data_IF_836433718066
#
_entry.id   IF_836433718066
#
_cell.length_a   1.000
_cell.length_b   1.000
_cell.length_c   1.000
_cell.angle_alpha   90.00
_cell.angle_beta   90.00
_cell.angle_gamma   90.00
#
_symmetry.space_group_name_H-M   'P 1'
#
loop_
_entity.id
_entity.type
_entity.pdbx_description
1 polymer ?
#
# COMPACT_ATOMS: atom_id res chain seq x y z
N UNK A 1 -25.26 12.10 -8.10
CA UNK A 1 -23.46 12.23 -8.23
C UNK A 1 -23.23 13.14 -6.94
N UNK A 2 -22.45 14.29 -7.28
CA UNK A 2 -22.22 15.12 -6.56
C UNK A 2 -22.88 15.42 -5.97
N UNK A 3 -24.19 16.43 -6.35
CA UNK A 3 -24.88 17.25 -5.35
C UNK A 3 -25.46 16.26 -4.19
N UNK A 4 -26.16 14.49 -4.63
CA UNK A 4 -25.86 13.98 -3.88
C UNK A 4 -25.57 13.27 -2.28
N UNK A 5 -24.17 13.35 -3.24
CA UNK A 5 -22.58 13.33 -2.58
C UNK A 5 -23.06 14.30 -1.07
N UNK A 6 -22.74 15.49 -1.54
CA UNK A 6 -23.12 16.99 -0.65
C UNK A 6 -24.27 16.90 0.58
N UNK A 7 -25.25 16.49 -0.25
CA UNK A 7 -26.31 16.34 0.69
C UNK A 7 -26.31 15.67 1.66
N UNK A 8 -26.14 14.30 1.63
CA UNK A 8 -25.34 13.00 2.26
C UNK A 8 -24.73 13.84 3.35
N UNK A 9 -23.29 14.11 3.17
CA UNK A 9 -22.24 15.17 4.05
C UNK A 9 -22.62 16.02 4.66
N UNK A 10 -23.60 16.89 3.96
CA UNK A 10 -24.44 18.19 4.80
C UNK A 10 -24.94 17.58 6.31
N UNK A 11 -26.27 16.20 6.10
CA UNK A 11 -26.68 15.33 6.98
C UNK A 11 -25.87 15.16 7.91
N UNK A 12 -24.57 14.58 7.98
CA UNK A 12 -23.62 13.92 8.70
C UNK A 12 -22.48 14.75 9.29
N UNK A 13 -22.44 15.58 9.06
CA UNK A 13 -22.16 17.25 9.72
C UNK A 13 -22.91 17.80 10.45
N UNK A 14 -24.25 17.91 10.36
CA UNK A 14 -25.51 17.99 11.36
C UNK A 14 -25.74 17.28 12.79
N UNK A 15 -25.52 16.17 12.30
CA UNK A 15 -25.51 14.89 13.19
C UNK A 15 -23.99 15.22 14.30
N UNK A 16 -23.17 15.53 13.19
CA UNK A 16 -22.25 15.50 14.32
C UNK A 16 -21.76 17.12 15.18
N UNK A 17 -22.43 18.22 14.84
CA UNK A 17 -22.31 19.43 15.62
C UNK A 17 -23.17 19.11 16.86
N UNK A 18 -24.05 17.93 17.00
CA UNK A 18 -25.05 17.66 17.96
C UNK A 18 -24.63 16.86 19.04
N UNK A 19 -23.63 15.61 18.41
CA UNK A 19 -23.05 14.62 18.94
C UNK A 19 -22.31 14.57 20.43
N UNK A 20 -22.52 16.49 20.89
CA UNK A 20 -21.40 16.40 22.07
C UNK A 20 -22.82 16.43 23.05
N UNK A 21 -23.72 16.82 22.87
CA UNK A 21 -24.59 17.32 23.70
C UNK A 21 -25.96 15.90 23.33
N UNK A 22 -26.05 14.72 22.62
CA UNK A 22 -27.22 14.28 22.09
C UNK A 22 -26.47 12.34 22.07
N UNK A 23 -26.22 11.69 22.85
CA UNK A 23 -26.22 10.33 23.22
C UNK A 23 -26.61 9.63 21.90
N UNK A 24 -28.05 9.96 21.18
CA UNK A 24 -28.78 9.42 20.17
C UNK A 24 -27.53 10.17 18.54
N UNK A 25 -27.29 10.80 18.75
CA UNK A 25 -27.03 11.36 17.83
C UNK A 25 -25.65 11.35 16.94
N UNK A 26 -24.36 10.88 18.28
CA UNK A 26 -23.51 10.16 18.43
C UNK A 26 -23.22 8.64 17.97
N UNK A 27 -24.75 7.88 18.81
CA UNK A 27 -24.80 6.53 18.38
C UNK A 27 -25.08 6.47 16.97
N UNK A 28 -25.86 7.24 16.01
CA UNK A 28 -25.79 7.00 14.74
C UNK A 28 -24.74 7.52 13.94
N UNK A 29 -23.55 8.64 14.37
CA UNK A 29 -22.45 8.28 14.05
C UNK A 29 -22.05 6.98 14.29
N UNK A 30 -21.98 6.20 15.05
CA UNK A 30 -21.23 4.88 15.30
C UNK A 30 -21.99 4.00 14.59
N UNK A 31 -23.08 3.79 14.70
CA UNK A 31 -23.55 3.09 13.49
C UNK A 31 -23.40 3.31 12.02
N UNK A 32 -23.20 4.44 11.85
CA UNK A 32 -22.84 4.43 10.61
C UNK A 32 -21.35 4.38 10.08
N UNK A 33 -20.14 3.96 11.08
CA UNK A 33 -19.21 3.72 11.03
C UNK A 33 -17.89 4.68 11.32
N UNK A 34 -18.77 5.85 12.11
CA UNK A 34 -18.09 6.87 12.53
C UNK A 34 -16.74 6.26 13.58
N UNK A 35 -15.21 6.30 13.80
CA UNK A 35 -14.69 5.59 14.76
C UNK A 35 -14.70 6.52 16.02
N UNK A 36 -14.74 6.38 17.49
CA UNK A 36 -15.07 6.98 18.65
C UNK A 36 -13.73 8.40 18.38
N UNK A 37 -12.70 7.70 18.09
CA UNK A 37 -11.51 8.51 18.05
C UNK A 37 -11.75 10.09 16.94
N UNK A 38 -12.67 9.50 15.70
CA UNK A 38 -12.62 10.72 14.69
C UNK A 38 -14.03 11.69 16.21
N UNK A 39 -14.73 10.98 16.88
CA UNK A 39 -15.90 11.37 17.39
C UNK A 39 -15.30 12.14 18.64
N UNK A 40 -13.72 12.19 18.97
CA UNK A 40 -13.11 13.08 20.04
C UNK A 40 -12.64 13.93 19.59
N UNK A 41 -12.99 14.40 17.87
CA UNK A 41 -12.28 15.58 17.04
C UNK A 41 -13.14 16.66 17.95
N UNK A 42 -12.41 17.93 17.91
CA UNK A 42 -13.20 19.42 17.80
C UNK A 42 -14.61 19.48 16.80
N UNK A 43 -15.76 19.98 17.06
CA UNK A 43 -16.67 19.89 15.92
C UNK A 43 -16.53 20.71 14.64
N UNK A 44 -15.93 21.67 14.54
CA UNK A 44 -15.40 22.15 13.22
C UNK A 44 -14.90 21.51 12.64
N UNK A 45 -13.48 21.00 12.97
CA UNK A 45 -12.94 19.33 12.59
C UNK A 45 -13.14 18.28 11.76
N UNK A 46 -14.43 17.76 12.72
CA UNK A 46 -15.02 17.14 12.62
C UNK A 46 -15.85 16.43 11.59
N UNK A 47 -17.07 17.83 11.74
CA UNK A 47 -17.75 18.45 10.48
C UNK A 47 -16.89 18.05 8.95
N UNK A 48 -15.55 18.79 9.09
CA UNK A 48 -14.95 19.42 7.95
C UNK A 48 -14.69 17.61 7.49
N UNK A 49 -14.43 17.22 8.38
CA UNK A 49 -13.36 15.15 7.65
C UNK A 49 -14.95 14.28 7.32
N UNK A 50 -16.13 14.78 8.32
CA UNK A 50 -16.96 13.82 7.75
C UNK A 50 -17.83 14.23 6.38
N UNK A 51 -17.84 15.52 6.16
CA UNK A 51 -17.80 15.88 4.91
C UNK A 51 -16.99 15.07 3.83
N UNK A 52 -16.18 15.65 3.77
CA UNK A 52 -15.21 14.93 2.96
C UNK A 52 -15.60 13.23 3.19
N UNK A 53 -15.49 12.79 4.06
CA UNK A 53 -15.28 11.20 3.87
C UNK A 53 -16.87 10.37 3.21
N UNK A 54 -17.98 11.27 4.01
CA UNK A 54 -19.24 10.54 3.29
C UNK A 54 -19.03 11.19 2.04
N UNK A 55 -18.97 12.43 1.19
CA UNK A 55 -18.89 12.97 -0.09
C UNK A 55 -18.20 11.99 -1.49
N UNK A 56 -16.74 11.37 -0.35
CA UNK A 56 -16.18 10.47 -1.15
C UNK A 56 -16.86 9.22 -1.04
N UNK A 57 -17.91 8.42 -0.07
CA UNK A 57 -18.29 7.63 -0.25
C UNK A 57 -19.62 7.25 -0.75
N UNK A 58 -20.10 8.25 -0.90
CA UNK A 58 -21.30 8.29 -1.86
C UNK A 58 -21.03 8.73 -3.42
N UNK A 59 -19.70 9.36 -3.65
CA UNK A 59 -19.63 9.67 -5.04
C UNK A 59 -18.95 8.24 -5.37
N UNK A 60 -18.16 7.18 -4.64
CA UNK A 60 -17.95 5.46 -5.26
C UNK A 60 -18.97 4.83 -4.96
N UNK A 61 -20.63 5.12 -4.62
CA UNK A 61 -20.93 4.72 -4.89
C UNK A 61 -22.10 4.62 -6.57
N UNK A 62 -21.49 5.67 -6.37
CA UNK A 62 -22.20 5.82 -7.94
C UNK A 62 -22.12 4.68 -9.66
N UNK A 63 -22.89 4.67 -9.97
CA UNK A 63 -22.48 3.56 -10.97
C UNK A 63 -21.37 3.84 -12.27
N UNK A 64 -21.58 5.16 -12.64
CA UNK A 64 -20.25 5.73 -13.11
C UNK A 64 -18.89 5.44 -12.69
N UNK A 65 -18.93 5.97 -11.52
CA UNK A 65 -17.29 5.46 -10.53
C UNK A 65 -17.01 4.62 -10.05
N UNK A 66 -18.30 3.45 -10.21
CA UNK A 66 -17.40 2.01 -10.09
C UNK A 66 -16.73 1.62 -11.37
N UNK A 67 -17.42 1.87 -12.45
CA UNK A 67 -17.06 1.75 -13.83
C UNK A 67 -15.38 1.91 -13.87
N UNK A 68 -15.61 3.40 -13.07
CA UNK A 68 -13.74 3.94 -12.85
C UNK A 68 -12.87 2.70 -12.16
N UNK A 69 -13.23 1.92 -11.47
CA UNK A 69 -12.73 0.93 -10.72
C UNK A 69 -11.63 0.33 -11.63
N UNK A 70 -10.17 0.39 -11.21
CA UNK A 70 -9.22 -0.62 -12.24
C UNK A 70 -10.08 -1.81 -12.21
N UNK A 71 -9.85 -2.45 -13.50
CA UNK A 71 -10.17 -3.45 -13.64
C UNK A 71 -9.00 -4.58 -13.34
N UNK A 72 -9.01 -5.14 -11.97
CA UNK A 72 -8.31 -6.07 -11.62
C UNK A 72 -7.14 -6.70 -12.92
N UNK A 73 -8.09 -7.09 -13.63
CA UNK A 73 -7.23 -7.90 -15.09
C UNK A 73 -6.15 -7.14 -15.68
N UNK A 74 -5.94 -5.86 -15.49
CA UNK A 74 -4.82 -4.91 -16.32
C UNK A 74 -3.92 -5.04 -15.01
N UNK A 75 -4.03 -4.75 -13.62
CA UNK A 75 -3.19 -5.33 -12.57
C UNK A 75 -2.44 -6.67 -12.45
N UNK A 76 -3.36 -7.79 -12.83
CA UNK A 76 -3.14 -9.05 -12.42
C UNK A 76 -2.00 -9.29 -14.07
N UNK A 77 -2.75 -8.57 -15.10
CA UNK A 77 -2.16 -8.73 -16.74
C UNK A 77 -0.05 -8.32 -16.47
N UNK A 78 0.56 -7.36 -15.73
CA UNK A 78 1.38 -6.79 -15.88
C UNK A 78 2.22 -7.55 -15.01
N UNK A 79 1.74 -7.83 -13.92
CA UNK A 79 2.36 -8.01 -12.82
C UNK A 79 2.52 -10.15 -12.87
N UNK A 80 1.49 -10.77 -13.50
CA UNK A 80 1.82 -11.71 -14.08
C UNK A 80 1.92 -12.68 -15.11
N UNK A 81 1.96 -11.64 -16.27
CA UNK A 81 2.38 -12.21 -17.55
C UNK A 81 3.85 -12.13 -17.52
N UNK A 82 4.42 -11.30 -16.63
CA UNK A 82 5.93 -11.19 -16.78
C UNK A 82 6.50 -12.24 -15.72
N UNK A 83 6.02 -13.19 -15.08
CA UNK A 83 6.07 -13.85 -13.97
C UNK A 83 5.66 -15.31 -14.27
N UNK A 84 4.37 -15.42 -15.25
CA UNK A 84 3.76 -16.82 -15.78
C UNK A 84 5.33 -17.00 -16.41
N UNK A 85 5.77 -16.43 -17.42
CA UNK A 85 6.98 -16.91 -17.89
C UNK A 85 8.34 -17.04 -17.20
N UNK A 86 7.70 -17.16 -16.00
CA UNK A 86 9.19 -17.67 -14.55
C UNK A 86 8.55 -18.85 -14.56
N UNK A 87 8.08 -19.89 -15.12
CA UNK A 87 7.58 -21.12 -14.46
C UNK A 87 8.70 -21.41 -13.92
N UNK A 88 8.38 -22.15 -12.58
CA UNK A 88 9.82 -22.51 -11.55
C UNK A 88 10.25 -23.69 -12.76
N UNK A 89 11.73 -23.56 -12.47
CA UNK A 89 12.38 -24.78 -13.28
C UNK A 89 12.50 -25.66 -11.66
N UNK A 90 11.40 -27.06 -11.57
CA UNK A 90 11.16 -27.96 -10.43
C UNK A 90 11.95 -27.21 -8.89
N UNK A 91 11.55 -27.00 -8.30
CA UNK A 91 12.12 -26.76 -7.21
C UNK A 91 12.34 -28.20 -6.67
N UNK A 92 13.89 -28.28 -6.49
CA UNK A 92 14.85 -29.20 -5.67
C UNK A 92 14.51 -28.80 -4.48
N UNK A 93 14.78 -29.51 -3.41
CA UNK A 93 14.49 -29.26 -1.59
C UNK A 93 15.98 -28.26 -1.39
N UNK A 94 15.48 -27.43 -1.12
CA UNK A 94 16.60 -26.05 -0.76
C UNK A 94 17.35 -26.60 0.55
N UNK A 95 18.55 -26.96 0.12
CA UNK A 95 19.73 -26.86 1.29
C UNK A 95 19.97 -25.84 2.01
N UNK A 96 20.72 -25.70 3.12
CA UNK A 96 21.23 -24.34 3.37
C UNK A 96 21.75 -23.57 2.57
N UNK A 97 21.60 -22.38 2.47
CA UNK A 97 23.12 -21.99 1.41
C UNK A 97 24.35 -21.59 2.10
N UNK A 98 25.27 -21.47 0.70
CA UNK A 98 26.60 -21.54 1.61
C UNK A 98 26.97 -20.03 1.76
N UNK A 99 27.19 -19.54 2.73
CA UNK A 99 28.08 -18.28 3.26
C UNK A 99 28.39 -17.30 2.05
N UNK A 100 28.36 -16.30 2.36
CA UNK A 100 28.46 -15.45 0.92
C UNK A 100 30.36 -15.32 0.80
N UNK A 101 30.95 -15.18 -0.25
CA UNK A 101 32.27 -14.75 -0.68
C UNK A 101 32.86 -13.48 -0.13
N UNK A 102 34.25 -13.16 -0.10
CA UNK A 102 34.37 -11.80 0.43
C UNK A 102 34.33 -10.81 -0.97
N UNK A 103 33.96 -9.62 -0.89
CA UNK A 103 33.35 -9.12 -2.33
C UNK A 103 31.99 -9.36 -3.13
N UNK A 104 31.02 -10.02 -2.14
CA UNK A 104 29.79 -10.47 -2.28
C UNK A 104 29.19 -8.90 -2.92
N UNK A 105 28.74 -9.49 -4.08
CA UNK A 105 28.07 -8.22 -4.84
C UNK A 105 26.68 -7.35 -4.01
N UNK A 106 26.29 -6.37 -4.22
CA UNK A 106 24.87 -6.26 -3.41
C UNK A 106 24.20 -7.44 -3.62
N UNK A 107 23.05 -7.16 -2.71
CA UNK A 107 22.35 -8.07 -2.68
C UNK A 107 20.99 -8.26 -4.41
N UNK A 108 20.57 -8.92 -4.80
CA UNK A 108 19.66 -8.75 -5.72
C UNK A 108 18.43 -8.45 -4.87
N UNK A 109 17.65 -8.24 -3.28
CA UNK A 109 16.70 -8.00 -2.74
C UNK A 109 17.24 -7.62 -1.73
N UNK A 110 16.05 -6.78 -1.01
CA UNK A 110 16.74 -6.72 0.27
C UNK A 110 15.21 -6.43 1.54
N UNK A 111 15.02 -7.53 1.77
CA UNK A 111 13.64 -7.81 2.91
C UNK A 111 13.74 -6.95 3.79
N UNK A 112 12.88 -6.18 4.01
CA UNK A 112 12.75 -4.61 5.27
C UNK A 112 11.71 -5.46 6.13
N UNK A 113 11.98 -5.82 7.08
CA UNK A 113 10.52 -6.35 8.47
C UNK A 113 10.07 -5.53 9.49
N UNK A 114 8.98 -5.34 9.06
CA UNK A 114 8.34 -4.81 10.30
C UNK A 114 8.04 -5.89 11.65
N UNK A 115 8.86 -5.72 12.64
CA UNK A 115 8.67 -6.69 14.12
C UNK A 115 8.46 -6.10 15.29
N UNK A 116 7.13 -6.66 15.73
CA UNK A 116 7.46 -6.26 17.36
C UNK A 116 7.90 -7.59 18.27
N UNK A 117 7.20 -8.55 18.06
CA UNK A 117 7.29 -10.29 19.05
C UNK A 117 7.25 -11.11 18.52
N UNK A 118 7.37 -11.32 17.19
CA UNK A 118 6.90 -12.16 16.00
C UNK A 118 8.06 -13.07 15.81
N UNK A 119 7.99 -14.53 16.04
CA UNK A 119 9.41 -15.14 15.45
C UNK A 119 9.51 -15.25 13.89
N UNK A 120 10.73 -15.08 13.98
CA UNK A 120 11.38 -14.70 12.47
C UNK A 120 12.52 -15.51 12.20
N UNK A 121 12.81 -17.02 13.15
CA UNK A 121 13.42 -18.12 12.91
C UNK A 121 13.63 -18.39 10.77
N UNK A 122 12.32 -18.45 10.38
CA UNK A 122 11.99 -18.33 9.02
C UNK A 122 13.19 -17.59 8.22
N UNK A 123 13.65 -16.41 8.38
CA UNK A 123 14.62 -15.66 8.18
C UNK A 123 15.78 -16.72 7.79
N UNK A 124 16.15 -17.89 8.13
CA UNK A 124 17.58 -18.41 8.06
C UNK A 124 16.85 -19.38 6.41
N UNK A 125 15.90 -19.25 6.02
CA UNK A 125 15.09 -19.98 4.79
C UNK A 125 15.00 -18.99 3.99
N UNK A 126 15.83 -18.07 4.02
CA UNK A 126 15.67 -16.74 2.93
C UNK A 126 16.72 -17.15 1.60
N UNK A 127 15.65 -16.73 0.16
CA UNK A 127 16.51 -17.60 -0.68
C UNK A 127 17.69 -17.13 -0.90
N UNK A 128 18.89 -17.28 -1.61
CA UNK A 128 20.01 -16.72 -2.64
C UNK A 128 19.78 -15.72 -3.15
N UNK A 129 20.56 -14.52 -2.70
CA UNK A 129 20.23 -13.24 -3.22
C UNK A 129 19.47 -12.55 -2.65
N UNK A 130 18.95 -12.82 -1.65
CA UNK A 130 18.15 -12.18 -0.56
C UNK A 130 18.61 -11.82 0.69
N UNK A 131 18.98 -10.36 0.99
CA UNK A 131 19.32 -9.89 2.22
C UNK A 131 17.67 -9.35 3.30
N UNK A 132 18.24 -9.38 4.52
CA UNK A 132 17.31 -8.74 4.96
C UNK A 132 17.77 -7.40 6.45
N UNK A 133 16.56 -6.68 6.85
CA UNK A 133 16.66 -5.82 8.22
C UNK A 133 15.56 -5.92 8.69
N UNK A 134 15.39 -6.56 9.88
CA UNK A 134 14.57 -6.13 11.09
C UNK A 134 14.24 -4.66 11.48
N UNK A 135 13.16 -3.83 11.07
CA UNK A 135 12.79 -3.03 12.10
C UNK A 135 12.14 -3.56 13.24
N UNK A 136 12.69 -3.21 14.45
CA UNK A 136 12.40 -3.64 15.62
C UNK A 136 11.45 -2.96 16.38
N UNK A 137 10.31 -2.99 16.87
CA UNK A 137 8.98 -2.14 17.57
C UNK A 137 9.82 -2.77 18.67
N UNK A 138 9.12 -1.85 19.65
CA UNK A 138 9.15 -1.91 21.23
C UNK A 138 10.86 -1.98 21.82
N UNK A 139 11.73 -1.19 21.14
CA UNK A 139 13.21 -1.14 21.57
C UNK A 139 14.42 -1.93 22.07
N UNK A 140 13.76 -3.23 21.90
CA UNK A 140 14.31 -4.56 22.14
C UNK A 140 15.19 -4.79 20.79
N UNK A 141 16.66 -5.44 20.74
CA UNK A 141 17.23 -6.24 19.58
C UNK A 141 17.05 -7.52 19.57
N UNK A 142 16.71 -8.74 19.12
CA UNK A 142 16.89 -9.68 19.24
C UNK A 142 18.39 -10.04 19.12
N UNK A 143 19.05 -10.55 20.07
CA UNK A 143 20.47 -11.27 20.24
C UNK A 143 21.08 -12.32 19.54
N UNK A 144 19.64 -12.69 18.74
CA UNK A 144 19.97 -13.95 18.06
C UNK A 144 20.10 -13.47 16.23
N UNK A 145 19.51 -12.62 16.24
CA UNK A 145 19.82 -11.76 14.81
C UNK A 145 21.27 -10.68 14.86
N UNK A 146 22.11 -10.60 13.78
CA UNK A 146 23.27 -9.82 13.44
C UNK A 146 22.64 -8.15 13.86
N UNK A 147 23.48 -7.61 14.92
CA UNK A 147 23.09 -6.28 14.97
C UNK A 147 23.17 -5.03 13.91
N UNK A 148 23.57 -5.68 12.71
CA UNK A 148 24.39 -4.73 11.72
C UNK A 148 22.82 -5.02 10.95
N UNK A 149 21.93 -5.82 10.95
CA UNK A 149 20.65 -6.51 10.46
C UNK A 149 19.53 -5.58 11.12
N UNK A 150 19.43 -5.18 11.88
CA UNK A 150 18.90 -4.96 12.63
C UNK A 150 18.02 -3.38 13.03
N UNK A 151 17.23 -2.65 13.49
CA UNK A 151 17.32 -1.10 13.81
C UNK A 151 16.28 -1.28 15.14
N UNK A 152 16.83 -1.04 16.33
CA UNK A 152 15.22 -0.59 17.23
C UNK A 152 15.04 0.21 16.97
N UNK A 153 13.39 0.75 17.22
CA UNK A 153 12.22 1.77 17.00
C UNK A 153 11.10 1.45 17.95
N UNK A 154 11.16 2.49 18.41
CA UNK A 154 9.80 2.78 19.38
C UNK A 154 8.41 1.85 18.92
N UNK A 155 7.59 1.51 19.66
CA UNK A 155 6.03 0.46 19.38
C UNK A 155 5.07 1.73 19.04
N UNK A 156 5.58 2.77 18.06
CA UNK A 156 4.50 3.89 17.64
C UNK A 156 4.34 3.38 16.30
N UNK A 157 2.69 3.17 15.71
CA UNK A 157 2.48 3.39 14.45
C UNK A 157 2.28 2.09 14.12
N UNK A 158 1.79 1.35 12.91
CA UNK A 158 2.02 -0.29 12.26
C UNK A 158 3.06 -0.39 11.50
N UNK A 159 3.23 -0.98 10.62
CA UNK A 159 4.13 -1.89 9.99
C UNK A 159 4.60 -0.62 8.63
N UNK A 160 4.15 -0.32 8.33
CA UNK A 160 4.29 1.53 7.57
C UNK A 160 5.23 2.11 8.38
N UNK A 161 4.94 2.58 9.86
CA UNK A 161 6.06 3.53 10.81
C UNK A 161 7.54 2.67 10.38
N UNK A 162 7.51 1.36 10.09
CA UNK A 162 8.78 0.90 10.47
C UNK A 162 9.70 0.72 8.96
N UNK A 163 8.71 0.84 8.28
CA UNK A 163 9.37 1.08 6.51
C UNK A 163 10.02 2.74 6.31
N UNK A 164 8.98 3.58 7.15
CA UNK A 164 9.42 4.96 6.60
C UNK A 164 10.55 4.98 7.50
N UNK A 165 10.37 4.85 8.47
CA UNK A 165 12.05 4.90 9.49
C UNK A 165 12.96 4.50 8.90
N UNK A 166 12.92 3.16 8.04
CA UNK A 166 14.32 2.15 7.65
C UNK A 166 14.66 3.79 5.95
N UNK A 167 13.52 4.06 5.32
CA UNK A 167 14.05 4.77 4.37
C UNK A 167 14.31 6.14 5.01
N UNK A 168 13.94 7.03 6.64
CA UNK A 168 15.02 8.05 6.27
C UNK A 168 16.01 7.73 7.23
N UNK A 169 16.47 6.28 7.35
CA UNK A 169 17.66 5.84 7.66
C UNK A 169 18.58 6.24 6.44
N UNK A 170 18.29 5.52 5.67
CA UNK A 170 18.61 5.36 4.14
C UNK A 170 19.66 6.69 3.59
N UNK A 171 18.56 7.58 3.92
CA UNK A 171 18.27 9.02 3.32
C UNK A 171 19.40 9.74 4.07
N UNK A 172 19.59 9.71 5.38
CA UNK A 172 20.42 10.50 6.26
C UNK A 172 21.68 9.75 5.91
N UNK A 173 22.14 8.42 5.90
CA UNK A 173 23.20 7.76 5.97
C UNK A 173 23.63 8.22 4.28
N UNK A 174 23.31 8.78 3.64
CA UNK A 174 23.06 9.49 1.98
C UNK A 174 23.23 10.74 1.67
N UNK A 175 24.61 11.40 1.25
CA UNK A 175 25.08 12.84 1.42
C UNK A 175 24.48 12.80 0.01
N UNK A 176 23.81 11.97 -0.98
CA UNK A 176 23.68 12.42 -2.58
C UNK A 176 22.77 11.43 -2.89
N UNK A 177 21.61 11.31 -3.98
CA UNK A 177 21.17 10.34 -4.66
C UNK A 177 21.76 9.36 -5.32
N UNK A 178 23.03 9.30 -5.58
CA UNK A 178 24.04 8.13 -5.88
C UNK A 178 24.67 7.40 -4.93
N UNK A 179 24.86 7.91 -3.64
CA UNK A 179 25.21 7.06 -2.43
C UNK A 179 23.91 6.39 -1.87
N UNK A 180 22.80 7.12 -1.83
CA UNK A 180 21.62 6.02 -1.48
C UNK A 180 21.06 5.23 -2.53
N UNK A 181 21.92 5.34 -3.94
CA UNK A 181 21.36 3.65 -4.84
C UNK A 181 22.38 2.85 -4.31
N UNK A 182 23.51 3.16 -4.13
CA UNK A 182 24.64 1.81 -3.43
C UNK A 182 24.37 1.43 -1.78
N UNK A 183 23.40 2.32 -0.98
CA UNK A 183 22.81 1.77 -0.12
C UNK A 183 21.56 0.92 -0.37
N UNK A 184 21.09 0.62 -1.16
CA UNK A 184 19.41 -0.07 -1.74
C UNK A 184 20.01 -0.77 -2.75
N UNK A 185 19.68 -2.09 -2.91
CA UNK A 185 19.93 -3.27 -4.07
C UNK A 185 18.51 -2.77 -4.82
N UNK A 186 18.82 -3.34 -6.10
CA UNK A 186 17.92 -3.09 -7.39
C UNK A 186 16.05 -2.86 -6.72
N UNK A 187 16.00 -4.06 -5.93
CA UNK A 187 14.63 -4.53 -5.27
C UNK A 187 14.70 -4.28 -3.47
N UNK A 188 13.65 -4.03 -3.60
CA UNK A 188 13.50 -3.67 -1.85
C UNK A 188 12.01 -4.25 -1.74
N UNK A 189 11.44 -5.33 -0.50
CA UNK A 189 10.57 -6.14 -0.34
C UNK A 189 10.35 -5.40 1.07
N UNK A 190 9.03 -4.97 1.29
CA UNK A 190 8.64 -4.75 2.71
C UNK A 190 7.60 -5.62 3.19
N UNK A 191 7.66 -6.01 4.34
CA UNK A 191 6.72 -6.95 4.63
C UNK A 191 6.56 -6.87 6.15
N UNK A 192 5.61 -7.42 7.07
CA UNK A 192 5.47 -7.70 8.66
C UNK A 192 6.55 -8.94 8.89
N UNK A 193 6.74 -9.39 9.75
CA UNK A 193 7.65 -10.22 10.78
C UNK A 193 6.75 -12.00 10.31
N UNK A 194 5.01 -11.58 10.83
CA UNK A 194 4.11 -12.96 10.04
C UNK A 194 3.90 -12.40 8.64
N UNK A 195 4.50 -12.49 7.08
CA UNK A 195 4.04 -12.57 6.42
C UNK A 195 3.02 -13.38 5.22
N UNK A 196 3.49 -14.83 5.98
CA UNK A 196 2.58 -15.79 5.46
C UNK A 196 0.90 -16.07 6.07
N UNK A 197 0.33 -15.39 7.00
CA UNK A 197 -1.30 -15.29 6.97
C UNK A 197 -1.71 -15.04 5.60
N UNK A 198 -1.56 -13.57 5.07
CA UNK A 198 -1.66 -12.77 3.81
C UNK A 198 -1.06 -13.60 2.41
N UNK A 199 0.06 -14.27 2.67
CA UNK A 199 1.11 -14.86 1.66
C UNK A 199 1.45 -16.20 1.69
N UNK A 200 0.85 -17.37 1.83
CA UNK A 200 1.28 -18.51 2.21
C UNK A 200 2.80 -19.03 1.08
N UNK A 201 2.88 -18.55 0.01
CA UNK A 201 3.68 -18.64 -0.74
C UNK A 201 5.05 -18.01 -0.85
N UNK A 202 5.40 -16.98 0.24
CA UNK A 202 6.00 -15.52 0.35
C UNK A 202 7.33 -15.91 0.40
N UNK A 203 8.02 -16.91 0.56
CA UNK A 203 9.50 -17.43 -0.32
C UNK A 203 9.67 -17.96 -1.40
N UNK A 204 8.56 -18.40 -1.68
CA UNK A 204 8.64 -18.68 -3.78
C UNK A 204 8.68 -17.53 -4.01
N UNK A 205 7.51 -16.12 -3.57
CA UNK A 205 7.67 -15.62 -4.49
C UNK A 205 9.23 -14.34 -4.37
N UNK A 206 9.24 -14.23 -3.23
CA UNK A 206 10.81 -13.87 -2.60
C UNK A 206 11.78 -14.77 -3.90
N UNK A 207 12.02 -15.92 -4.05
CA UNK A 207 12.79 -16.61 -4.97
C UNK A 207 12.80 -15.88 -6.27
N UNK A 208 11.51 -16.03 -6.87
CA UNK A 208 11.34 -15.53 -7.85
C UNK A 208 11.65 -14.19 -8.09
N UNK A 209 11.76 -13.14 -7.68
CA UNK A 209 12.01 -11.70 -7.62
C UNK A 209 13.24 -11.67 -7.45
N UNK A 210 14.23 -12.35 -7.00
CA UNK A 210 15.55 -12.86 -6.56
C UNK A 210 16.28 -13.22 -7.94
N UNK A 211 15.44 -14.09 -8.13
CA UNK A 211 16.22 -15.09 -9.96
C UNK A 211 15.54 -13.74 -10.69
N UNK A 212 14.86 -13.10 -10.96
CA UNK A 212 14.59 -11.95 -11.90
C UNK A 212 15.49 -10.79 -12.04
N UNK A 213 15.76 -10.43 -10.81
CA UNK A 213 16.43 -9.39 -10.21
C UNK A 213 18.43 -10.13 -10.77
N UNK A 214 18.86 -11.00 -10.46
CA UNK A 214 20.03 -11.43 -10.62
C UNK A 214 20.49 -12.16 -11.88
N UNK A 215 18.87 -12.13 -12.66
CA UNK A 215 19.10 -12.14 -14.14
C UNK A 215 19.27 -11.12 -14.72
N UNK A 216 19.64 -9.73 -14.25
CA UNK A 216 19.66 -8.74 -14.48
C UNK A 216 18.61 -8.20 -15.41
N UNK A 217 17.26 -8.95 -14.84
CA UNK A 217 16.25 -8.07 -15.63
C UNK A 217 15.59 -6.80 -14.75
N UNK A 218 15.02 -5.84 -15.81
CA UNK A 218 14.46 -4.53 -14.81
C UNK A 218 13.36 -5.14 -13.93
N UNK A 219 13.73 -5.05 -12.22
CA UNK A 219 12.48 -5.17 -11.93
C UNK A 219 11.43 -4.30 -11.80
N UNK A 220 9.70 -4.51 -12.02
CA UNK A 220 9.12 -3.75 -12.12
C UNK A 220 8.77 -2.80 -10.96
N UNK A 221 8.26 -1.53 -11.13
CA UNK A 221 8.41 -0.29 -9.99
C UNK A 221 7.67 -0.66 -8.77
N UNK A 222 6.69 -1.66 -8.66
CA UNK A 222 6.13 -1.76 -7.61
C UNK A 222 5.77 -3.40 -7.79
N UNK A 223 5.75 -4.09 -6.57
CA UNK A 223 4.75 -5.30 -7.03
C UNK A 223 3.93 -5.85 -5.63
N UNK A 224 2.74 -6.00 -5.78
CA UNK A 224 1.93 -6.40 -4.58
C UNK A 224 2.18 -7.58 -4.20
N UNK A 225 2.33 -8.13 -3.05
CA UNK A 225 2.96 -9.15 -2.60
C UNK A 225 1.88 -9.42 -1.93
N UNK A 226 1.62 -11.23 -1.92
CA UNK A 226 0.40 -12.03 -0.46
C UNK A 226 -1.49 -11.86 -1.58
N UNK A 227 -1.85 -12.61 -0.62
CA UNK A 227 -3.29 -12.27 -1.55
C UNK A 227 -4.21 -12.00 -0.23
N UNK A 228 -5.55 -11.17 -0.31
CA UNK A 228 -6.82 -10.66 0.29
C UNK A 228 -7.58 -12.32 0.49
N UNK A 229 -8.36 -12.12 0.99
CA UNK A 229 -9.40 -13.83 0.96
C UNK A 229 -10.24 -14.17 -0.19
N UNK A 230 -10.18 -12.88 -1.02
CA UNK A 230 -10.69 -13.70 -2.62
C UNK A 230 -10.23 -13.74 -3.18
N UNK A 231 -8.26 -13.91 -3.07
CA UNK A 231 -7.40 -14.34 -3.85
C UNK A 231 -6.87 -12.75 -5.16
N UNK A 232 -7.43 -11.39 -4.35
CA UNK A 232 -6.98 -10.36 -4.60
C UNK A 232 -5.93 -9.76 -4.10
N UNK A 233 -4.67 -9.37 -5.24
CA UNK A 233 -3.22 -8.91 -4.73
C UNK A 233 -3.49 -7.19 -4.04
N UNK A 234 -4.35 -6.64 -4.66
CA UNK A 234 -4.66 -5.69 -4.89
C UNK A 234 -6.29 -5.38 -3.75
N UNK A 235 -6.36 -4.89 -2.89
CA UNK A 235 -7.93 -4.07 -2.53
C UNK A 235 -8.07 -2.51 -2.59
N UNK A 236 -8.65 -2.60 -3.70
CA UNK A 236 -9.08 -0.88 -3.90
C UNK A 236 -10.46 -0.39 -3.18
N UNK A 237 -10.01 0.71 -2.32
CA UNK A 237 -10.48 1.68 -1.46
C UNK A 237 -10.92 3.09 -1.93
N UNK A 238 -12.05 4.00 -1.82
CA UNK A 238 -12.01 5.32 -1.86
C UNK A 238 -11.93 5.85 -1.05
N UNK A 239 -11.36 7.43 -0.47
CA UNK A 239 -10.81 8.28 0.31
C UNK A 239 -11.69 8.18 1.64
N UNK A 240 -12.13 7.43 1.66
CA UNK A 240 -13.11 6.90 3.16
C UNK A 240 -12.24 5.63 3.53
N UNK A 241 -12.11 4.50 2.76
CA UNK A 241 -12.26 3.22 3.24
C UNK A 241 -13.07 2.25 2.44
N UNK A 242 -13.93 2.54 1.89
CA UNK A 242 -15.10 1.71 1.17
C UNK A 242 -14.51 0.93 0.06
N UNK A 243 -14.66 -0.32 -0.40
CA UNK A 243 -15.96 -0.73 0.81
C UNK A 243 -15.25 -1.55 1.54
N UNK A 244 -14.21 -2.02 1.58
CA UNK A 244 -13.42 -2.53 2.96
C UNK A 244 -12.95 -2.78 3.76
N UNK A 245 -13.52 -1.36 4.46
CA UNK A 245 -13.40 -0.38 5.74
C UNK A 245 -14.89 -0.40 6.36
N UNK A 246 -15.48 -1.03 6.66
CA UNK A 246 -16.60 -0.56 7.60
C UNK A 246 -16.66 0.73 8.39
N UNK A 247 -15.72 0.73 9.53
CA UNK A 247 -15.46 2.26 9.81
C UNK A 247 -14.64 3.26 8.81
N UNK A 248 -15.50 4.39 8.75
CA UNK A 248 -14.97 5.94 7.89
C UNK A 248 -13.55 5.94 8.25
N UNK A 249 -12.79 5.72 7.29
CA UNK A 249 -10.91 6.60 7.72
C UNK A 249 -10.67 7.54 6.96
N UNK A 250 -9.79 8.22 7.50
CA UNK A 250 -9.84 9.50 6.78
C UNK A 250 -8.57 9.95 6.13
N UNK A 251 -8.97 8.89 4.55
CA UNK A 251 -7.94 8.32 3.50
C UNK A 251 -7.79 9.73 2.68
N UNK A 252 -8.59 10.94 2.82
CA UNK A 252 -8.32 12.09 1.61
C UNK A 252 -7.31 13.06 2.71
N UNK A 253 -7.66 13.13 3.87
CA UNK A 253 -6.63 13.94 4.57
C UNK A 253 -5.28 13.27 4.51
N UNK A 254 -5.28 12.32 5.15
CA UNK A 254 -3.51 11.79 4.85
C UNK A 254 -2.91 11.80 3.56
N UNK A 255 -3.70 11.37 2.37
CA UNK A 255 -3.72 11.74 1.23
C UNK A 255 -2.73 13.36 0.77
N UNK A 256 -3.71 14.08 1.61
CA UNK A 256 -3.15 15.87 1.14
C UNK A 256 -1.96 16.26 2.12
N UNK A 257 -1.84 15.76 3.57
CA UNK A 257 -0.86 15.67 4.06
C UNK A 257 0.48 15.03 3.27
N UNK A 258 0.66 13.64 3.03
CA UNK A 258 1.59 13.29 2.47
C UNK A 258 2.02 14.26 1.39
N UNK A 259 0.69 14.21 0.21
CA UNK A 259 1.05 14.93 -1.58
C UNK A 259 0.92 16.40 -1.68
N UNK A 260 0.36 17.00 -0.66
CA UNK A 260 0.07 18.20 -0.21
C UNK A 260 -1.50 18.47 -1.01
N UNK A 261 -2.27 19.60 -0.78
CA UNK A 261 -3.54 19.84 -0.43
C UNK A 261 -3.75 20.15 -2.23
N UNK A 262 -2.62 20.77 -3.15
CA UNK A 262 -3.28 20.85 -3.94
C UNK A 262 -3.27 19.97 -5.36
N UNK A 263 -2.83 18.49 -4.54
CA UNK A 263 -2.53 17.31 -5.86
C UNK A 263 -3.80 16.70 -5.55
N UNK A 264 -4.51 16.27 -7.02
CA UNK A 264 -5.99 16.18 -6.81
C UNK A 264 -5.77 14.42 -6.61
N UNK A 265 -7.12 13.93 -5.33
CA UNK A 265 -7.13 12.81 -4.82
C UNK A 265 -7.53 11.95 -5.47
N UNK A 266 -7.24 10.55 -5.64
CA UNK A 266 -7.43 9.63 -6.58
C UNK A 266 -9.10 8.76 -6.27
N UNK A 267 -9.92 8.98 -7.06
CA UNK A 267 -11.22 8.09 -7.20
C UNK A 267 -11.27 6.90 -6.17
N UNK A 268 -9.71 5.68 -6.54
CA UNK A 268 -9.43 4.68 -5.93
C UNK A 268 -8.04 4.56 -5.48
N UNK A 269 -7.88 3.86 -4.10
CA UNK A 269 -6.57 4.18 -3.45
C UNK A 269 -6.37 2.46 -3.45
N UNK A 270 -5.42 1.69 -4.30
CA UNK A 270 -4.71 0.65 -4.04
C UNK A 270 -4.19 0.45 -2.63
N UNK A 271 -4.65 -1.27 -2.11
CA UNK A 271 -4.23 -1.57 -1.12
C UNK A 271 -3.30 -2.93 -1.11
N UNK A 272 -2.01 -3.69 -0.42
CA UNK A 272 -1.49 -4.79 -0.26
C UNK A 272 -1.75 -5.17 1.13
N UNK A 273 -2.65 -6.48 1.01
CA UNK A 273 -2.61 -7.28 2.22
C UNK A 273 -1.60 -7.32 3.01
N UNK A 274 -1.95 -7.14 4.15
CA UNK A 274 -0.32 -7.30 5.64
C UNK A 274 1.18 -6.35 4.90
N UNK A 275 0.66 -5.52 4.22
CA UNK A 275 2.01 -4.30 3.51
C UNK A 275 2.87 -5.17 3.30
N UNK A 276 2.59 -6.37 2.34
CA UNK A 276 3.38 -6.95 1.66
C UNK A 276 3.58 -6.14 0.32
N UNK A 277 4.61 -6.12 -0.23
CA UNK A 277 5.00 -5.42 -1.46
C UNK A 277 6.76 -5.03 -1.48
N UNK A 278 7.14 -5.39 -3.15
CA UNK A 278 7.94 -4.90 -3.48
C UNK A 278 8.11 -3.68 -4.35
N UNK A 279 9.23 -2.94 -3.86
CA UNK A 279 9.48 -1.31 -4.66
C UNK A 279 10.70 -1.81 -5.60
N UNK A 280 10.86 -1.02 -6.69
CA UNK A 280 12.27 -1.01 -7.09
C UNK A 280 13.19 0.11 -7.03
N UNK A 281 14.44 -0.17 -6.54
CA UNK A 281 15.18 0.90 -6.18
C UNK A 281 14.81 2.71 -7.05
N UNK A 282 14.43 2.74 -8.32
CA UNK A 282 14.65 3.77 -8.86
C UNK A 282 13.18 4.43 -8.84
N UNK A 283 12.11 3.84 -8.06
CA UNK A 283 11.20 4.34 -7.53
C UNK A 283 11.15 5.39 -6.71
N UNK A 284 11.88 4.32 -5.45
CA UNK A 284 12.24 4.93 -4.27
C UNK A 284 12.55 6.19 -3.75
N UNK A 285 14.24 6.22 -4.93
CA UNK A 285 14.89 7.26 -5.16
C UNK A 285 14.28 8.47 -5.68
N UNK A 286 13.16 8.35 -6.80
CA UNK A 286 12.53 9.71 -7.62
C UNK A 286 11.36 9.85 -6.08
N UNK A 287 10.45 8.79 -5.72
CA UNK A 287 9.83 9.32 -5.00
C UNK A 287 9.77 9.83 -3.12
N UNK A 288 11.29 9.80 -2.69
CA UNK A 288 11.27 9.64 -1.29
C UNK A 288 12.64 10.80 -1.53
N UNK A 289 11.74 12.27 -1.05
CA UNK A 289 12.64 13.12 -0.80
C UNK A 289 12.06 13.15 0.85
N UNK A 290 13.56 13.43 1.46
CA UNK A 290 13.43 14.00 3.20
C UNK A 290 12.46 14.45 3.57
N UNK A 291 11.71 15.80 2.68
CA UNK A 291 10.82 16.59 3.29
C UNK A 291 9.47 15.68 3.44
N UNK A 292 9.38 14.65 2.55
CA UNK A 292 8.13 13.99 2.40
C UNK A 292 8.25 12.68 3.30
N UNK A 293 9.31 12.15 3.99
CA UNK A 293 9.29 11.06 4.64
C UNK A 293 9.41 11.80 6.32
N UNK A 294 9.59 13.15 6.36
CA UNK A 294 9.52 13.85 8.06
C UNK A 294 8.12 14.47 7.73
N UNK A 295 7.68 14.73 6.74
CA UNK A 295 5.79 14.87 6.35
C UNK A 295 5.06 14.05 7.42
N UNK A 296 5.26 12.30 6.34
CA UNK A 296 4.48 11.08 6.65
C UNK A 296 4.87 11.03 7.71
N UNK A 297 5.81 11.16 8.46
CA UNK A 297 6.35 10.91 10.30
C UNK A 297 6.25 12.12 11.11
N UNK A 298 5.60 13.03 10.67
CA UNK A 298 5.19 14.29 11.66
C UNK A 298 3.95 14.07 12.51
N UNK A 299 3.48 14.22 13.78
CA UNK A 299 2.58 14.14 14.46
C UNK A 299 1.10 14.57 13.75
N UNK A 300 1.07 15.63 12.69
CA UNK A 300 0.18 16.42 11.87
C UNK A 300 -0.40 15.53 10.79
N UNK A 301 0.41 14.60 10.37
CA UNK A 301 -0.33 14.02 9.02
C UNK A 301 -1.46 12.66 10.12
N UNK A 302 -1.62 13.20 11.01
CA UNK A 302 -2.84 11.65 11.80
C UNK A 302 -2.43 10.93 11.64
N UNK A 303 -0.70 10.52 11.81
CA UNK A 303 -0.48 8.79 11.98
C UNK A 303 -0.08 8.39 13.29
N UNK A 304 0.08 9.54 14.29
CA UNK A 304 0.68 9.46 15.40
C UNK A 304 -0.64 9.53 16.64
N UNK A 305 -1.68 9.69 16.44
CA UNK A 305 -2.80 10.06 17.37
C UNK A 305 -4.04 8.88 17.33
N UNK A 306 -3.97 8.26 16.07
CA UNK A 306 -4.75 6.87 15.95
C UNK A 306 -3.75 6.35 16.03
N UNK A 307 -4.61 4.90 16.94
CA UNK A 307 -4.06 3.49 16.66
C UNK A 307 -3.81 3.22 15.36
N UNK A 308 -2.96 3.12 14.60
CA UNK A 308 -2.62 3.45 12.91
C UNK A 308 -2.66 2.13 12.52
N UNK A 309 -4.08 1.97 11.92
CA UNK A 309 -4.61 1.33 11.10
C UNK A 309 -4.67 2.07 9.72
N UNK A 310 -4.97 1.39 9.03
CA UNK A 310 -4.62 1.05 7.59
C UNK A 310 -3.66 1.99 6.77
N UNK A 311 -3.52 3.02 7.34
CA UNK A 311 -3.39 4.58 6.30
C UNK A 311 -1.89 4.48 5.84
N UNK A 312 -0.83 4.12 6.17
CA UNK A 312 0.81 3.96 5.64
C UNK A 312 1.11 3.07 4.40
N UNK A 313 0.63 2.03 4.31
CA UNK A 313 0.28 1.45 3.30
C UNK A 313 -0.22 1.94 1.47
N UNK A 314 -0.85 3.10 1.67
CA UNK A 314 -0.90 4.50 0.83
C UNK A 314 0.74 4.69 0.54
N UNK A 315 1.45 4.99 1.25
CA UNK A 315 2.71 5.77 0.70
C UNK A 315 3.38 5.11 -0.29
N UNK A 316 3.41 4.01 -0.44
CA UNK A 316 4.37 3.07 -1.34
C UNK A 316 3.92 2.83 -2.26
N UNK A 317 2.31 2.47 -2.48
CA UNK A 317 1.91 2.10 -3.54
C UNK A 317 1.56 3.21 -4.77
N UNK A 318 1.50 4.45 -4.06
CA UNK A 318 0.83 6.07 -5.18
C UNK A 318 2.05 6.28 -5.98
N UNK A 319 2.90 6.30 -5.10
CA UNK A 319 3.62 6.44 -7.08
C UNK A 319 3.99 5.78 -8.16
N UNK A 320 3.48 4.71 -7.80
CA UNK A 320 3.84 3.85 -8.84
C UNK A 320 2.54 4.03 -10.18
N UNK A 321 1.39 4.14 -9.38
CA UNK A 321 0.17 3.98 -10.21
C UNK A 321 0.01 5.09 -11.17
N UNK A 322 0.38 6.80 -10.89
CA UNK A 322 0.61 7.75 -11.29
C UNK A 322 1.18 8.25 -12.50
N UNK A 323 0.73 7.40 -13.23
CA UNK A 323 0.74 7.96 -14.83
C UNK A 323 -0.14 7.34 -16.25
N UNK A 324 -1.53 7.27 -15.61
CA UNK A 324 -2.32 7.25 -16.58
C UNK A 324 -3.01 8.59 -16.86
N UNK A 325 -2.19 9.11 -17.77
CA UNK A 325 -2.92 10.35 -18.51
C UNK A 325 -4.34 10.42 -19.20
N UNK A 326 -5.20 10.72 -19.12
CA UNK A 326 -6.28 10.50 -19.75
C UNK A 326 -6.32 10.85 -21.72
N UNK A 327 -6.39 9.78 -22.32
CA UNK A 327 -6.36 9.82 -23.40
C UNK A 327 -7.38 10.92 -24.09
N UNK A 328 -7.20 12.00 -24.60
CA UNK A 328 -7.94 12.63 -25.40
C UNK A 328 -9.14 11.74 -26.14
N UNK A 329 -10.00 11.98 -25.85
CA UNK A 329 -11.28 11.63 -26.56
C UNK A 329 -11.62 12.32 -27.87
N UNK A 330 -10.87 11.99 -28.77
CA UNK A 330 -11.37 12.77 -30.21
C UNK A 330 -10.98 12.35 -31.88
N UNK A 331 -12.16 11.32 -31.77
CA UNK A 331 -12.24 11.49 -33.34
C UNK A 331 -13.71 10.51 -33.99
N UNK A 332 -14.61 11.15 -34.40
CA UNK A 332 -15.57 10.39 -34.91
C UNK A 332 -15.22 9.05 -36.11
N UNK A 333 -16.33 7.77 -35.60
CA UNK A 333 -16.28 6.71 -36.56
C UNK A 333 -17.49 6.79 -37.17
N UNK A 334 -17.54 6.96 -38.76
CA UNK A 334 -18.77 5.98 -39.65
C UNK A 334 -17.98 6.01 -41.14
N UNK A 335 -18.62 5.38 -42.04
CA UNK A 335 -20.01 4.39 -41.63
C UNK A 335 -19.24 2.83 -42.09
N UNK A 336 -20.07 2.17 -42.32
CA UNK A 336 -20.99 0.85 -43.08
C UNK A 336 -19.60 -0.70 -43.15
N UNK A 337 -20.41 -1.49 -42.69
CA UNK A 337 -20.73 -2.54 -43.80
C UNK A 337 -21.88 -3.63 -42.73
N UNK A 338 -22.70 -3.97 -43.34
CA UNK A 338 -24.01 -5.25 -42.95
C UNK A 338 -23.73 -6.41 -42.67
N UNK A 339 -23.98 -7.13 -41.94
CA UNK A 339 -24.69 -8.44 -42.39
C UNK A 339 -25.48 -9.03 -41.31
N UNK A 340 -26.68 -9.12 -41.36
CA UNK A 340 -27.80 -10.17 -40.29
C UNK A 340 -27.65 -11.41 -40.78
N UNK A 341 -27.36 -12.15 -40.16
CA UNK A 341 -28.79 -13.50 -39.92
C UNK A 341 -28.77 -13.97 -38.58
N UNK A 342 -30.44 -13.99 -38.25
CA UNK A 342 -31.09 -14.69 -37.32
C UNK A 342 -31.40 -16.29 -37.32
N UNK A 343 -31.29 -16.92 -36.84
CA UNK A 343 -31.75 -18.26 -36.50
C UNK A 343 -31.90 -18.32 -35.07
N UNK A 344 -33.54 -18.46 -35.14
CA UNK A 344 -34.59 -19.31 -34.31
C UNK A 344 -34.20 -20.48 -33.09
N UNK A 345 -35.09 -20.48 -32.17
CA UNK A 345 -34.72 -21.53 -30.91
C UNK A 345 -35.34 -22.73 -31.20
N UNK A 346 -35.02 -24.15 -31.17
CA UNK A 346 -35.79 -25.50 -30.94
C UNK A 346 -36.13 -26.25 -29.43
N UNK A 347 -37.57 -25.79 -29.50
CA UNK A 347 -38.28 -26.60 -28.17
C UNK A 347 -37.45 -26.32 -26.66
#
# INVERSE_FOLDING_TARGET
>A
AEAEAEAEAAKWAGLALVASVSSAARQQLVDGGVSEELLSLPAPLLCSQLREMVAARAAARHSAVRRLRPAETEARALVLSDFATLAPASAAPFGPPPPPPAGSPCPAVLLVLARFREDVSWLARLPPGVEYHVMQKGGAVQRELPACRQTALPNVGREAHSYLSFLQTVHAASASAAEAARLLPPLVVFAQAEPFDHNPAFLDELSLLAAHVSAGRRPPRWVPLGLWSGGERIVYCDASGAPHQPLLLPIGRVWRALFGEGRALPAWIGFTPGACFAVCREALLRGLTPSRVEAALSPSCGLGGLEADPLIELCLALETTCTCTPLSVDRPRTPSCFTTQARVPRR
#
